data_IF_329905695152
#
_entry.id   IF_329905695152
#
_cell.length_a   1.000
_cell.length_b   1.000
_cell.length_c   1.000
_cell.angle_alpha   90.00
_cell.angle_beta   90.00
_cell.angle_gamma   90.00
#
_symmetry.space_group_name_H-M   'P 1'
#
loop_
_entity.id
_entity.type
_entity.pdbx_description
1 polymer ?
#
# COMPACT_ATOMS: atom_id res chain seq x y z
N UNK A 1 -0.06 -42.63 2.61
CA UNK A 1 -1.40 -43.01 3.40
C UNK A 1 -1.53 -41.94 4.61
N UNK A 2 -1.36 -40.63 5.02
CA UNK A 2 -1.71 -39.78 6.13
C UNK A 2 -2.77 -40.20 7.07
N UNK A 3 -2.43 -40.26 8.25
CA UNK A 3 -3.14 -40.68 9.46
C UNK A 3 -4.08 -39.64 10.07
N UNK A 4 -5.06 -40.12 10.32
CA UNK A 4 -6.20 -39.30 10.66
C UNK A 4 -6.18 -38.05 11.72
N UNK A 5 -4.70 -37.93 12.14
CA UNK A 5 -4.47 -36.92 13.46
C UNK A 5 -3.47 -35.75 11.97
N UNK A 6 -3.20 -36.09 10.94
CA UNK A 6 -2.20 -35.29 9.89
C UNK A 6 -3.32 -34.88 9.44
N UNK A 7 -4.77 -35.51 9.11
CA UNK A 7 -5.94 -34.61 8.24
C UNK A 7 -6.19 -33.21 9.17
N UNK A 8 -6.64 -33.47 10.31
CA UNK A 8 -6.87 -32.77 11.30
C UNK A 8 -5.82 -31.34 11.43
N UNK A 9 -4.53 -31.55 11.83
CA UNK A 9 -3.56 -30.77 11.60
C UNK A 9 -3.22 -30.37 10.58
N UNK A 10 -3.75 -30.63 9.75
CA UNK A 10 -3.66 -29.99 8.25
C UNK A 10 -4.67 -29.34 8.21
N UNK A 11 -5.88 -29.37 8.22
CA UNK A 11 -7.02 -28.93 8.40
C UNK A 11 -7.15 -27.57 9.23
N UNK A 12 -6.66 -27.70 10.00
CA UNK A 12 -5.93 -26.25 11.29
C UNK A 12 -5.38 -25.20 10.44
N UNK A 13 -3.93 -26.19 9.61
CA UNK A 13 -3.03 -24.84 9.51
C UNK A 13 -4.03 -24.46 7.68
N UNK A 14 -4.54 -24.95 7.27
CA UNK A 14 -4.85 -24.21 5.87
C UNK A 14 -5.27 -23.07 5.70
N UNK A 15 -5.55 -22.32 6.82
CA UNK A 15 -6.38 -20.65 6.62
C UNK A 15 -4.28 -20.00 6.97
N UNK A 16 -3.79 -20.56 7.48
CA UNK A 16 -2.10 -19.91 7.45
C UNK A 16 -1.40 -20.25 5.77
N UNK A 17 -2.00 -21.21 5.59
CA UNK A 17 -1.48 -21.67 3.61
C UNK A 17 -2.21 -21.11 2.94
N UNK A 18 -3.50 -20.63 3.23
CA UNK A 18 -4.26 -19.57 2.17
C UNK A 18 -3.55 -17.80 1.84
N UNK A 19 -3.24 -17.56 3.25
CA UNK A 19 -2.59 -16.18 3.76
C UNK A 19 -1.08 -16.22 3.14
N UNK A 20 -0.89 -17.46 2.46
CA UNK A 20 0.62 -17.48 2.41
C UNK A 20 1.89 -16.89 3.56
N UNK A 21 1.40 -17.44 4.45
CA UNK A 21 2.13 -17.39 6.15
C UNK A 21 3.07 -18.25 6.50
N UNK A 22 2.85 -19.43 6.34
CA UNK A 22 3.43 -21.09 6.41
C UNK A 22 4.53 -20.63 5.23
N UNK A 23 5.85 -20.58 6.52
CA UNK A 23 7.25 -21.15 5.16
C UNK A 23 7.54 -22.03 4.24
N UNK A 24 7.93 -21.75 3.45
CA UNK A 24 8.14 -22.47 1.84
C UNK A 24 8.42 -23.97 2.41
N UNK A 25 9.04 -24.51 3.27
CA UNK A 25 9.56 -26.22 3.07
C UNK A 25 8.03 -26.46 4.00
N UNK A 26 7.39 -25.84 5.27
CA UNK A 26 6.23 -26.56 5.72
C UNK A 26 5.21 -26.12 4.27
N UNK A 27 4.81 -25.35 3.94
CA UNK A 27 4.06 -25.02 2.40
C UNK A 27 4.08 -26.34 1.50
N UNK A 28 5.20 -26.58 0.90
CA UNK A 28 5.08 -27.85 0.33
C UNK A 28 4.58 -29.10 0.91
N UNK A 29 4.81 -29.76 2.28
CA UNK A 29 4.30 -30.70 2.95
C UNK A 29 2.85 -30.71 3.07
N UNK A 30 2.67 -29.49 3.41
CA UNK A 30 0.92 -29.72 3.67
C UNK A 30 0.15 -29.20 2.48
N UNK A 31 0.65 -28.84 0.98
CA UNK A 31 0.30 -29.32 0.06
C UNK A 31 0.25 -30.38 -0.58
N UNK A 32 1.34 -31.45 0.18
CA UNK A 32 1.37 -32.87 -0.42
C UNK A 32 -0.08 -33.11 0.25
N UNK A 33 -0.37 -33.19 1.67
CA UNK A 33 -1.29 -33.58 2.15
C UNK A 33 -2.88 -33.22 2.03
N UNK A 34 -2.84 -31.99 1.52
CA UNK A 34 -4.28 -31.40 0.43
C UNK A 34 -4.29 -31.93 -0.47
N UNK A 35 -3.26 -32.26 -1.41
CA UNK A 35 -3.38 -33.21 -2.60
C UNK A 35 -4.39 -34.53 -2.02
N UNK A 36 -4.11 -35.09 -1.46
CA UNK A 36 -4.53 -36.25 -1.21
C UNK A 36 -6.17 -36.53 -0.54
N UNK A 37 -7.23 -34.86 -0.39
CA UNK A 37 -7.74 -35.01 0.32
C UNK A 37 -8.88 -33.90 -0.59
N UNK A 38 -9.55 -34.62 -1.28
CA UNK A 38 -10.86 -33.69 -2.06
C UNK A 38 -11.44 -32.37 -0.82
N UNK A 39 -11.54 -32.73 0.11
CA UNK A 39 -12.32 -31.75 1.01
C UNK A 39 -11.25 -30.80 1.93
N UNK A 40 -9.82 -31.71 1.10
CA UNK A 40 -8.95 -30.19 2.19
C UNK A 40 -8.88 -29.34 0.48
N UNK A 41 -9.17 -29.88 -0.38
CA UNK A 41 -9.37 -29.02 -1.58
C UNK A 41 -9.72 -28.00 -1.63
N UNK A 42 -11.31 -28.65 -1.53
CA UNK A 42 -12.64 -27.20 -1.60
C UNK A 42 -11.99 -26.76 -0.30
N UNK A 43 -11.86 -26.88 0.95
CA UNK A 43 -11.67 -25.75 1.90
C UNK A 43 -10.51 -24.70 1.35
N UNK A 44 -9.08 -25.50 0.99
CA UNK A 44 -8.50 -24.31 0.68
C UNK A 44 -8.76 -23.53 -0.76
N UNK A 45 -9.19 -23.91 -1.76
CA UNK A 45 -9.80 -22.97 -2.81
C UNK A 45 -10.88 -21.98 -1.96
N UNK A 46 -11.79 -22.26 -1.48
CA UNK A 46 -13.01 -21.45 -0.74
C UNK A 46 -11.86 -20.28 0.07
N UNK A 47 -11.15 -20.51 0.87
CA UNK A 47 -10.23 -19.79 1.40
C UNK A 47 -9.39 -18.74 0.69
N UNK A 48 -8.82 -19.51 -0.28
CA UNK A 48 -8.08 -18.65 -1.24
C UNK A 48 -8.77 -17.82 -2.03
N UNK A 49 -10.36 -18.19 -2.35
CA UNK A 49 -11.61 -17.03 -3.58
C UNK A 49 -11.96 -16.31 -2.38
N UNK A 50 -11.74 -16.41 -1.11
CA UNK A 50 -11.85 -15.10 0.31
C UNK A 50 -11.28 -14.32 0.41
N UNK A 51 -9.30 -14.73 0.49
CA UNK A 51 -8.45 -13.94 0.03
C UNK A 51 -8.25 -13.18 -0.46
N UNK A 52 -8.11 -13.64 -2.10
CA UNK A 52 -8.44 -13.11 -3.37
C UNK A 52 -9.66 -11.42 -3.47
N UNK A 53 -10.77 -12.12 -2.52
CA UNK A 53 -11.76 -11.27 -3.18
C UNK A 53 -11.56 -10.23 -1.53
N UNK A 54 -10.73 -10.27 -0.98
CA UNK A 54 -10.70 -9.39 0.20
C UNK A 54 -9.41 -8.41 -0.60
N UNK A 55 -8.33 -9.47 -0.80
CA UNK A 55 -7.24 -8.56 -1.86
C UNK A 55 -7.71 -7.47 -2.95
N UNK A 56 -9.00 -7.80 -3.33
CA UNK A 56 -9.67 -6.72 -4.28
C UNK A 56 -10.48 -6.09 -3.98
N UNK A 57 -10.74 -6.15 -2.41
CA UNK A 57 -11.81 -4.98 -1.73
C UNK A 57 -10.68 -4.24 -1.33
N UNK A 58 -9.60 -4.17 -0.47
CA UNK A 58 -8.14 -3.22 -0.92
C UNK A 58 -8.29 -2.20 -1.67
N UNK A 59 -8.25 -0.99 -1.77
CA UNK A 59 -8.22 -0.05 -2.90
C UNK A 59 -6.69 -0.03 -3.22
N UNK A 60 -6.69 -0.04 -4.15
CA UNK A 60 -5.41 -0.33 -4.76
C UNK A 60 -4.29 0.92 -4.15
N UNK A 61 -3.38 0.59 -3.63
CA UNK A 61 -1.94 2.07 -3.10
C UNK A 61 -2.34 2.62 -4.29
N UNK A 62 -2.75 3.74 -4.08
CA UNK A 62 -2.31 5.02 -5.06
C UNK A 62 -1.32 5.03 -5.36
N UNK A 63 -0.81 4.58 -6.57
CA UNK A 63 1.13 4.56 -6.88
C UNK A 63 0.89 5.77 -8.04
N UNK A 64 1.77 6.55 -7.83
CA UNK A 64 1.95 8.06 -8.08
C UNK A 64 1.43 7.56 -10.06
N UNK A 65 0.94 8.35 -10.91
CA UNK A 65 0.98 8.18 -12.30
C UNK A 65 2.19 7.58 -13.08
N UNK A 66 3.08 8.46 -12.73
CA UNK A 66 4.28 8.06 -13.96
C UNK A 66 5.24 6.55 -13.16
N UNK A 67 4.96 6.19 -11.50
CA UNK A 67 5.47 4.82 -11.32
C UNK A 67 4.35 3.82 -12.13
N UNK A 68 3.47 4.21 -12.01
CA UNK A 68 2.69 3.02 -12.78
C UNK A 68 2.71 2.63 -14.32
N UNK A 69 3.25 3.82 -14.80
CA UNK A 69 3.89 3.59 -16.59
C UNK A 69 4.83 3.38 -17.11
N UNK A 70 5.81 3.80 -15.74
CA UNK A 70 7.32 2.84 -15.42
C UNK A 70 7.13 1.36 -15.06
N UNK A 71 6.56 1.20 -14.22
CA UNK A 71 6.40 -0.25 -13.85
C UNK A 71 5.71 -1.39 -15.27
N UNK A 72 4.53 -1.04 -15.52
CA UNK A 72 3.65 -1.22 -16.66
C UNK A 72 4.64 -1.39 -18.34
N UNK A 73 5.53 -0.94 -18.23
CA UNK A 73 6.78 -0.46 -19.57
C UNK A 73 7.93 -1.57 -19.00
N UNK A 74 8.09 -1.71 -17.64
CA UNK A 74 9.32 -2.71 -17.37
C UNK A 74 8.59 -4.20 -17.58
N UNK A 75 7.17 -4.49 -17.05
CA UNK A 75 6.45 -5.63 -16.98
C UNK A 75 6.32 -5.60 -18.19
N UNK A 76 5.80 -5.26 -19.44
CA UNK A 76 5.50 -5.63 -20.75
C UNK A 76 6.95 -5.74 -21.26
N UNK A 77 8.29 -4.77 -21.18
CA UNK A 77 9.43 -4.98 -21.15
C UNK A 77 9.94 -6.66 -20.95
N UNK A 78 9.60 -7.03 -19.49
CA UNK A 78 10.38 -8.34 -19.19
C UNK A 78 9.35 -9.49 -19.77
N UNK A 79 7.99 -8.94 -20.18
CA UNK A 79 7.37 -10.15 -20.83
C UNK A 79 7.51 -10.39 -22.17
N UNK A 80 8.38 -8.98 -22.89
CA UNK A 80 8.69 -9.54 -24.21
C UNK A 80 10.06 -10.27 -24.22
N UNK A 81 10.81 -9.67 -23.50
CA UNK A 81 12.27 -10.68 -22.97
C UNK A 81 11.97 -11.91 -23.20
N UNK A 82 11.06 -12.81 -22.13
CA UNK A 82 10.94 -13.91 -22.07
C UNK A 82 10.30 -14.09 -23.22
N UNK A 83 10.28 -13.67 -24.34
CA UNK A 83 9.61 -14.33 -25.46
C UNK A 83 10.45 -14.19 -27.08
N UNK A 84 11.47 -14.04 -26.40
CA UNK A 84 13.04 -13.82 -27.43
C UNK A 84 14.34 -14.57 -26.77
N UNK A 85 14.37 -15.53 -27.74
CA UNK A 85 15.43 -16.41 -27.80
C UNK A 85 16.29 -15.85 -28.27
N UNK A 86 17.46 -14.73 -28.10
CA UNK A 86 18.64 -14.42 -27.81
C UNK A 86 19.61 -13.66 -27.40
N UNK A 87 20.03 -13.68 -26.44
CA UNK A 87 20.98 -12.51 -25.67
C UNK A 87 22.41 -12.43 -26.02
N UNK A 88 22.58 -11.09 -27.07
CA UNK A 88 23.85 -10.83 -27.47
C UNK A 88 24.48 -9.88 -26.51
N UNK A 89 25.08 -10.17 -25.71
CA UNK A 89 25.97 -9.36 -24.96
C UNK A 89 26.96 -8.48 -25.53
N UNK A 90 26.67 -7.03 -26.15
CA UNK A 90 27.19 -5.92 -26.57
C UNK A 90 28.36 -5.30 -25.48
N UNK A 91 29.58 -5.99 -25.62
CA UNK A 91 31.27 -5.13 -24.49
C UNK A 91 31.65 -3.78 -25.50
N UNK A 92 30.95 -2.96 -24.03
CA UNK A 92 31.60 -1.48 -24.38
C UNK A 92 33.37 -1.49 -24.08
N UNK A 93 33.58 -1.41 -25.51
CA UNK A 93 35.14 -1.68 -25.77
C UNK A 93 35.59 0.41 -25.97
N UNK A 94 36.15 1.26 -24.57
CA UNK A 94 36.96 1.90 -24.81
C UNK A 94 38.09 2.38 -25.77
N UNK A 95 37.64 3.55 -25.86
CA UNK A 95 39.16 4.45 -27.09
C UNK A 95 39.20 5.54 -26.14
N UNK A 96 40.74 5.87 -25.99
CA UNK A 96 41.50 6.71 -25.26
C UNK A 96 42.03 8.08 -26.41
N UNK A 97 42.12 9.39 -25.40
CA UNK A 97 43.53 10.09 -25.82
C UNK A 97 42.62 11.58 -26.38
N UNK A 98 43.22 12.69 -26.30
CA UNK A 98 43.08 13.66 -26.45
C UNK A 98 43.58 15.26 -25.95
N UNK A 99 45.02 14.79 -25.76
CA UNK A 99 45.46 15.94 -24.94
C UNK A 99 45.84 17.00 -25.81
N UNK A 100 45.60 18.42 -25.71
CA UNK A 100 46.34 19.66 -26.07
C UNK A 100 46.63 20.88 -25.20
N UNK A 101 47.89 21.75 -25.51
CA UNK A 101 48.91 21.89 -24.55
C UNK A 101 48.35 23.44 -24.13
N UNK A 102 49.16 23.88 -23.35
CA UNK A 102 49.31 25.10 -22.59
C UNK A 102 50.12 25.97 -23.50
N UNK A 103 49.90 27.06 -23.76
CA UNK A 103 50.96 27.98 -24.14
C UNK A 103 51.88 28.84 -23.08
N UNK A 104 53.43 29.11 -23.51
CA UNK A 104 54.04 29.01 -22.40
C UNK A 104 54.26 31.08 -22.19
N UNK A 105 54.74 31.56 -20.99
CA UNK A 105 54.70 32.90 -20.91
C UNK A 105 56.14 33.61 -21.54
N UNK A 106 55.90 34.77 -22.15
CA UNK A 106 56.93 35.86 -22.41
C UNK A 106 57.10 36.86 -21.79
N UNK A 107 58.21 36.58 -20.89
CA UNK A 107 58.49 38.17 -20.24
C UNK A 107 59.44 39.22 -20.88
N UNK A 108 58.52 40.60 -20.86
CA UNK A 108 59.21 41.84 -21.38
C UNK A 108 59.40 42.64 -20.01
N UNK A 109 60.84 43.09 -20.41
CA UNK A 109 61.44 44.12 -19.22
C UNK A 109 62.00 45.03 -20.08
N UNK A 110 61.99 46.41 -20.15
CA UNK A 110 62.70 47.64 -20.12
C UNK A 110 62.62 48.38 -18.94
N UNK A 111 64.14 48.23 -17.97
CA UNK A 111 64.87 49.19 -18.29
C UNK A 111 64.78 50.65 -17.65
N UNK A 112 65.13 50.95 -16.85
CA UNK A 112 65.42 52.20 -15.99
C UNK A 112 66.49 53.19 -16.45
N UNK A 113 66.51 54.51 -16.10
CA UNK A 113 66.77 55.67 -15.55
C UNK A 113 66.38 56.57 -15.32
N UNK A 114 67.19 57.99 -15.05
CA UNK A 114 67.14 58.43 -13.22
C UNK A 114 66.36 59.39 -13.80
N UNK A 115 66.00 59.95 -12.17
CA UNK A 115 65.30 61.16 -11.43
C UNK A 115 66.12 62.82 -12.23
N UNK A 116 64.86 63.43 -12.11
CA UNK A 116 65.38 65.11 -11.94
C UNK A 116 63.91 65.27 -10.87
N UNK A 117 63.27 65.85 -10.10
CA UNK A 117 64.31 66.66 -9.19
C UNK A 117 63.56 68.31 -8.80
N UNK A 118 62.79 67.93 -8.45
CA UNK A 118 61.48 69.29 -7.96
C UNK A 118 61.03 69.05 -6.44
N UNK A 119 61.26 69.95 -5.76
CA UNK A 119 60.84 70.24 -4.23
C UNK A 119 59.66 70.99 -4.25
N UNK A 120 58.59 70.89 -3.85
CA UNK A 120 57.31 71.14 -3.43
C UNK A 120 56.80 71.15 -1.89
N UNK A 121 56.89 72.13 -1.40
CA UNK A 121 56.63 72.34 0.30
C UNK A 121 54.82 71.67 0.37
N UNK A 122 54.48 71.19 1.96
CA UNK A 122 53.50 70.61 1.88
C UNK A 122 52.03 71.07 2.16
N UNK A 123 51.25 70.96 1.28
CA UNK A 123 49.74 71.63 1.15
C UNK A 123 49.26 70.45 2.19
N UNK A 124 48.75 71.09 3.89
CA UNK A 124 47.74 70.61 4.50
C UNK A 124 46.75 69.71 3.87
N UNK A 125 46.70 68.03 4.39
CA UNK A 125 45.33 67.94 4.69
C UNK A 125 43.96 68.21 3.74
N UNK A 126 44.32 67.18 2.65
CA UNK A 126 42.94 66.93 2.05
C UNK A 126 42.80 65.73 1.41
N UNK A 127 43.19 63.84 2.13
CA UNK A 127 43.06 62.55 1.55
C UNK A 127 42.54 61.54 2.68
N UNK A 128 41.15 62.13 2.32
CA UNK A 128 40.12 61.28 3.08
C UNK A 128 38.63 61.34 2.23
N UNK A 129 38.55 62.06 1.05
CA UNK A 129 37.59 62.45 0.76
C UNK A 129 37.15 62.12 -0.64
N UNK A 130 38.50 60.75 -1.17
CA UNK A 130 37.92 60.86 -2.40
C UNK A 130 38.22 59.06 -2.45
N UNK A 131 38.34 58.16 -1.28
CA UNK A 131 38.05 57.03 -1.12
C UNK A 131 36.29 56.20 -0.06
N UNK A 132 36.23 56.83 0.14
CA UNK A 132 34.86 56.78 0.39
C UNK A 132 33.86 56.07 -0.30
N UNK A 133 33.84 56.17 -1.20
CA UNK A 133 32.41 56.07 -2.68
C UNK A 133 32.75 54.29 -2.75
N UNK A 134 33.86 54.02 -3.00
CA UNK A 134 34.59 52.42 -2.98
C UNK A 134 34.46 51.16 -2.02
N UNK A 135 34.28 51.93 -0.68
CA UNK A 135 33.91 50.67 0.20
C UNK A 135 32.58 51.11 0.38
N UNK A 136 32.05 52.18 0.27
CA UNK A 136 30.16 51.81 0.16
C UNK A 136 29.96 50.99 -0.77
N UNK A 137 30.35 50.96 -2.34
CA UNK A 137 30.20 50.09 -3.10
C UNK A 137 30.25 48.53 -3.24
N UNK A 138 31.78 48.46 -2.35
CA UNK A 138 31.55 46.93 -1.79
C UNK A 138 30.73 46.33 -0.59
N UNK A 139 30.83 47.22 0.75
CA UNK A 139 29.65 47.04 1.41
C UNK A 139 28.17 46.46 0.70
N UNK A 140 27.77 47.07 0.30
CA UNK A 140 26.27 46.84 -0.57
C UNK A 140 26.17 45.43 -1.46
N UNK A 141 27.44 44.94 -2.06
CA UNK A 141 27.52 44.13 -2.57
C UNK A 141 27.42 42.76 -1.49
N UNK A 142 28.49 43.08 -0.88
CA UNK A 142 28.29 41.79 0.28
C UNK A 142 27.25 41.35 1.71
N UNK A 143 26.48 42.67 1.33
CA UNK A 143 25.23 42.71 2.11
C UNK A 143 24.19 41.59 1.15
N UNK A 144 24.08 42.06 -0.46
CA UNK A 144 23.22 41.55 -1.48
C UNK A 144 23.82 40.10 -1.26
N UNK A 145 25.28 39.85 -1.78
CA UNK A 145 25.50 38.79 -1.00
C UNK A 145 25.23 37.67 0.02
N UNK A 146 25.11 38.40 1.43
CA UNK A 146 24.92 37.93 2.44
C UNK A 146 23.31 37.52 2.53
N UNK A 147 22.58 38.43 2.00
CA UNK A 147 21.21 38.43 1.82
C UNK A 147 20.91 37.12 0.77
N UNK A 148 21.48 37.33 -0.37
CA UNK A 148 21.03 35.62 -1.43
C UNK A 148 21.56 34.29 -0.45
N UNK A 149 22.42 34.25 0.14
CA UNK A 149 23.25 33.04 1.10
C UNK A 149 22.37 33.10 2.35
N UNK A 150 21.72 34.25 3.02
CA UNK A 150 19.76 33.59 3.87
C UNK A 150 19.40 32.87 3.28
N UNK A 151 18.74 33.52 2.17
CA UNK A 151 17.53 33.25 1.50
C UNK A 151 17.78 31.75 1.01
N UNK A 152 18.80 31.62 0.61
CA UNK A 152 19.29 30.23 -0.16
C UNK A 152 19.26 29.27 1.05
N UNK A 153 19.73 29.70 2.51
CA UNK A 153 19.51 29.29 4.08
C UNK A 153 17.81 28.97 4.56
N UNK A 154 17.22 29.88 4.13
CA UNK A 154 15.88 29.96 4.98
C UNK A 154 15.27 28.60 3.74
N UNK A 155 15.71 28.85 2.66
CA UNK A 155 15.04 28.09 1.43
C UNK A 155 15.00 26.65 1.52
N UNK A 156 16.48 26.32 1.95
CA UNK A 156 17.00 24.73 2.19
C UNK A 156 16.36 24.29 3.60
N UNK A 157 16.03 24.73 4.34
CA UNK A 157 15.46 24.45 5.96
C UNK A 157 14.29 24.19 5.47
N UNK A 158 13.20 25.10 4.59
CA UNK A 158 11.89 25.19 4.15
C UNK A 158 11.55 23.76 3.58
N UNK A 159 12.33 23.34 2.62
CA UNK A 159 12.57 21.97 1.33
C UNK A 159 12.80 20.55 2.85
N UNK A 160 14.13 21.15 3.69
CA UNK A 160 14.05 20.25 4.89
C UNK A 160 12.58 19.85 5.75
N UNK A 161 11.82 21.09 5.96
CA UNK A 161 11.22 20.98 6.94
C UNK A 161 10.10 20.11 5.76
N UNK A 162 9.40 20.49 4.66
CA UNK A 162 8.75 19.69 3.95
C UNK A 162 8.75 18.32 3.71
N UNK A 163 10.42 18.01 3.32
CA UNK A 163 10.45 16.42 3.04
C UNK A 163 10.42 15.86 4.67
N UNK A 164 10.33 15.97 5.75
CA UNK A 164 10.27 15.74 7.09
C UNK A 164 8.60 15.87 7.32
N UNK A 165 7.85 16.35 6.46
CA UNK A 165 6.58 16.55 7.27
C UNK A 165 6.15 15.61 6.05
N UNK A 166 6.22 15.30 4.74
CA UNK A 166 5.88 13.97 3.41
C UNK A 166 6.42 12.58 4.11
N UNK A 167 8.11 12.47 4.93
CA UNK A 167 8.38 11.38 5.59
C UNK A 167 7.11 10.73 6.83
N UNK A 168 6.62 11.88 7.48
CA UNK A 168 5.90 11.64 8.56
C UNK A 168 4.68 11.24 8.25
N UNK A 169 4.19 11.88 7.19
CA UNK A 169 3.10 11.59 6.64
C UNK A 169 2.77 9.94 5.97
N UNK A 170 4.23 9.82 5.22
CA UNK A 170 4.34 8.43 4.89
C UNK A 170 4.66 7.10 5.80
N UNK A 171 4.86 7.39 6.65
CA UNK A 171 4.97 6.49 8.00
C UNK A 171 3.56 6.23 8.69
N UNK A 172 2.88 7.44 9.03
CA UNK A 172 1.60 6.91 9.49
C UNK A 172 0.82 6.72 8.36
N UNK A 173 0.54 6.58 6.99
CA UNK A 173 0.04 5.98 5.81
C UNK A 173 0.33 4.60 6.32
N UNK A 174 2.20 4.20 6.28
CA UNK A 174 2.00 2.99 6.17
C UNK A 174 1.65 2.10 7.27
N UNK A 175 1.66 3.11 8.85
CA UNK A 175 1.00 2.49 9.93
C UNK A 175 -0.68 2.01 9.99
N UNK A 176 -1.19 2.83 9.70
CA UNK A 176 -2.61 3.05 9.13
C UNK A 176 -2.80 1.66 7.92
N UNK A 177 -2.02 1.49 7.09
CA UNK A 177 -1.98 0.17 6.56
C UNK A 177 -1.51 -0.95 6.45
N UNK A 178 -0.65 -1.11 8.01
CA UNK A 178 -0.55 -2.16 8.77
C UNK A 178 -1.74 -2.38 9.80
N UNK A 179 -1.86 -1.39 10.44
CA UNK A 179 -3.40 -1.48 11.25
C UNK A 179 -4.61 -2.27 10.85
N UNK A 180 -4.23 -1.73 9.40
CA UNK A 180 -5.95 -2.00 8.18
C UNK A 180 -5.19 -3.90 7.79
N UNK A 181 -4.26 -4.17 7.72
CA UNK A 181 -3.83 -5.19 7.86
C UNK A 181 -3.89 -6.06 8.91
N UNK A 182 -3.22 -5.99 9.91
CA UNK A 182 -3.76 -6.52 11.22
C UNK A 182 -4.89 -7.05 11.92
N UNK A 183 -5.58 -5.86 11.31
CA UNK A 183 -7.61 -5.88 11.98
C UNK A 183 -8.00 -7.37 10.95
N UNK A 184 -7.55 -6.98 10.02
CA UNK A 184 -8.13 -7.98 9.04
C UNK A 184 -7.42 -9.15 9.44
N UNK A 185 -5.82 -9.39 9.56
CA UNK A 185 -5.45 -10.86 9.55
C UNK A 185 -6.30 -11.46 10.72
N UNK A 186 -5.88 -10.09 12.13
CA UNK A 186 -6.94 -10.73 13.27
C UNK A 186 -8.54 -11.04 12.96
N UNK A 187 -9.57 -10.37 12.22
CA UNK A 187 -10.02 -10.86 11.71
C UNK A 187 -10.16 -12.35 10.55
N UNK A 188 -9.39 -12.43 10.48
CA UNK A 188 -9.67 -14.12 9.97
C UNK A 188 -8.34 -15.18 10.76
N UNK A 189 -7.46 -14.97 11.55
CA UNK A 189 -6.53 -15.70 11.84
C UNK A 189 -6.81 -15.84 13.76
N UNK A 190 -7.14 -14.79 14.22
CA UNK A 190 -7.33 -14.79 16.02
C UNK A 190 -8.31 -16.03 16.70
N UNK A 191 -7.34 -16.79 17.55
CA UNK A 191 -7.71 -17.70 18.28
C UNK A 191 -9.45 -17.52 19.12
N UNK A 192 -9.87 -16.53 18.90
CA UNK A 192 -11.35 -15.87 18.60
C UNK A 192 -11.96 -15.64 17.89
N UNK A 193 -12.02 -15.99 16.46
CA UNK A 193 -12.60 -16.06 14.98
C UNK A 193 -13.48 -16.74 14.72
N UNK A 194 -15.05 -16.87 14.83
CA UNK A 194 -15.69 -17.96 15.19
C UNK A 194 -16.00 -17.95 13.27
N UNK A 195 -15.40 -18.75 12.47
CA UNK A 195 -16.29 -19.06 11.09
C UNK A 195 -17.37 -19.87 10.71
N UNK A 196 -18.15 -18.47 10.11
CA UNK A 196 -19.41 -19.32 9.75
C UNK A 196 -19.71 -19.28 8.73
N UNK A 197 -19.77 -20.07 8.25
CA UNK A 197 -19.44 -21.22 6.61
C UNK A 197 -21.65 -20.63 6.36
N UNK A 198 -21.16 -19.97 5.11
CA UNK A 198 -22.86 -19.49 4.86
C UNK A 198 -22.91 -20.64 2.87
N UNK A 199 -23.61 -21.92 3.55
CA UNK A 199 -24.28 -22.27 2.58
C UNK A 199 -25.50 -22.03 2.24
N UNK A 200 -25.05 -21.80 0.48
CA UNK A 200 -26.31 -21.56 -0.43
C UNK A 200 -27.83 -22.22 0.04
N UNK A 201 -28.78 -22.00 -0.24
CA UNK A 201 -30.06 -22.81 0.12
C UNK A 201 -30.73 -23.14 -1.48
N UNK A 202 -30.04 -22.47 -2.26
CA UNK A 202 -30.18 -23.56 -4.07
C UNK A 202 -28.88 -23.41 -4.28
N UNK A 203 -29.12 -24.56 -5.52
CA UNK A 203 -27.86 -25.00 -6.27
C UNK A 203 -26.88 -24.04 -6.94
N UNK A 204 -26.64 -22.78 -6.37
CA UNK A 204 -25.78 -22.09 -6.02
C UNK A 204 -24.30 -22.10 -5.19
N UNK A 205 -23.20 -22.22 -5.25
CA UNK A 205 -22.17 -22.50 -4.78
C UNK A 205 -22.12 -21.66 -3.73
N UNK A 206 -21.22 -22.05 -2.42
CA UNK A 206 -21.54 -21.60 -1.43
C UNK A 206 -20.29 -20.31 -1.24
N UNK A 207 -21.07 -18.89 -1.52
CA UNK A 207 -20.27 -18.24 -1.73
C UNK A 207 -19.46 -16.83 -1.00
N UNK A 208 -19.93 -17.14 0.29
CA UNK A 208 -19.99 -16.49 1.52
C UNK A 208 -19.36 -17.00 2.58
N UNK A 209 -18.67 -16.05 3.78
CA UNK A 209 -17.79 -16.33 4.62
C UNK A 209 -18.11 -15.63 5.48
N UNK A 210 -18.26 -15.95 6.64
CA UNK A 210 -18.85 -14.61 8.06
C UNK A 210 -17.31 -15.14 9.00
N UNK A 211 -16.67 -13.72 9.31
CA UNK A 211 -16.05 -13.70 10.17
C UNK A 211 -16.55 -12.96 11.69
N UNK A 212 -16.31 -13.46 12.30
CA UNK A 212 -16.82 -12.39 13.66
C UNK A 212 -15.60 -12.48 14.89
N UNK A 213 -15.06 -10.87 15.24
CA UNK A 213 -14.65 -10.85 16.17
C UNK A 213 -15.01 -10.46 17.30
N UNK A 214 -14.82 -11.35 18.40
CA UNK A 214 -16.03 -11.20 19.43
C UNK A 214 -15.11 -10.15 20.67
N UNK A 215 -14.09 -10.38 20.50
CA UNK A 215 -13.36 -8.76 21.64
C UNK A 215 -13.75 -7.47 21.23
N UNK A 216 -13.76 -7.43 19.77
CA UNK A 216 -14.51 -5.59 19.44
C UNK A 216 -15.80 -6.09 18.83
N UNK A 217 -16.71 -6.73 18.93
CA UNK A 217 -18.44 -7.21 18.55
C UNK A 217 -18.21 -6.92 17.01
N UNK A 218 -16.95 -7.31 16.30
CA UNK A 218 -16.79 -6.86 15.25
C UNK A 218 -17.51 -8.12 13.62
N UNK A 219 -17.98 -7.89 12.88
CA UNK A 219 -18.24 -8.74 11.94
C UNK A 219 -17.92 -8.31 10.98
N UNK A 220 -17.05 -9.22 9.73
CA UNK A 220 -16.78 -9.69 8.62
C UNK A 220 -17.76 -10.46 7.70
N UNK A 221 -18.09 -9.88 6.81
CA UNK A 221 -18.78 -10.71 5.38
C UNK A 221 -17.77 -10.56 4.39
N UNK A 222 -17.40 -11.84 3.96
CA UNK A 222 -16.17 -11.85 2.62
C UNK A 222 -17.26 -12.44 1.56
N UNK A 223 -17.82 -12.43 0.72
CA UNK A 223 -18.77 -12.75 -0.48
C UNK A 223 -17.63 -13.20 -1.43
N UNK A 224 -17.72 -14.23 -2.29
CA UNK A 224 -17.62 -14.42 -3.75
C UNK A 224 -18.71 -15.54 -4.54
N UNK A 225 -18.46 -15.50 -5.95
CA UNK A 225 -19.68 -15.89 -6.84
C UNK A 225 -21.43 -15.41 -5.94
N UNK A 226 -21.66 -14.54 -5.25
CA UNK A 226 -22.82 -14.29 -4.97
C UNK A 226 -23.26 -13.18 -6.18
N UNK A 227 -24.33 -13.79 -7.04
CA UNK A 227 -24.59 -12.96 -8.23
C UNK A 227 -25.02 -11.33 -7.69
N UNK A 228 -24.41 -10.71 -8.90
CA UNK A 228 -25.53 -9.27 -8.46
C UNK A 228 -26.81 -9.30 -8.53
N UNK A 229 -27.78 -8.35 -7.73
CA UNK A 229 -28.79 -7.90 -7.66
C UNK A 229 -29.31 -7.24 -9.25
N UNK A 230 -30.85 -7.52 -8.98
CA UNK A 230 -31.14 -6.46 -10.12
C UNK A 230 -31.45 -4.94 -9.48
N UNK A 231 -31.62 -4.07 -10.47
CA UNK A 231 -31.81 -2.64 -10.34
C UNK A 231 -32.94 -2.82 -9.04
N UNK A 232 -32.66 -1.87 -8.38
CA UNK A 232 -34.02 -1.52 -7.46
C UNK A 232 -33.69 -2.70 -5.77
N UNK A 233 -32.72 -3.37 -6.07
CA UNK A 233 -32.80 -4.30 -5.14
C UNK A 233 -31.72 -4.40 -4.81
N UNK A 234 -31.41 -4.85 -2.96
CA UNK A 234 -29.51 -4.86 -2.66
C UNK A 234 -29.77 -6.45 -1.92
N UNK A 235 -28.51 -6.38 -1.31
CA UNK A 235 -28.23 -7.42 -0.62
C UNK A 235 -28.78 -7.12 1.35
N UNK A 236 -29.39 -7.79 1.73
CA UNK A 236 -29.40 -7.54 3.16
C UNK A 236 -28.55 -8.62 4.19
N UNK A 237 -27.95 -8.58 5.23
CA UNK A 237 -27.02 -9.14 6.09
C UNK A 237 -28.24 -9.13 7.55
N UNK A 238 -28.35 -10.16 7.77
CA UNK A 238 -28.91 -10.53 9.20
C UNK A 238 -28.31 -11.31 9.91
N UNK A 239 -28.57 -11.15 11.33
CA UNK A 239 -28.03 -12.30 12.57
C UNK A 239 -29.03 -12.34 12.94
N UNK A 240 -29.53 -13.94 12.95
CA UNK A 240 -30.45 -14.66 13.38
C UNK A 240 -30.17 -14.96 15.35
N UNK A 241 -31.11 -14.44 16.11
CA UNK A 241 -30.62 -14.79 17.68
C UNK A 241 -31.24 -16.29 18.07
N UNK A 242 -30.68 -16.74 19.10
CA UNK A 242 -31.39 -17.86 19.24
C UNK A 242 -33.11 -18.08 19.99
N UNK A 243 -33.61 -16.51 20.30
CA UNK A 243 -35.20 -15.91 20.29
C UNK A 243 -35.55 -15.99 18.60
N UNK A 244 -34.45 -16.23 17.66
CA UNK A 244 -35.52 -15.97 16.52
C UNK A 244 -35.57 -14.71 15.52
N UNK A 245 -35.16 -13.63 16.48
CA UNK A 245 -34.88 -12.56 16.12
C UNK A 245 -34.16 -12.09 15.13
N UNK A 246 -34.33 -11.43 14.22
CA UNK A 246 -33.56 -10.86 12.99
C UNK A 246 -33.24 -9.69 12.72
N UNK A 247 -31.70 -9.47 13.51
CA UNK A 247 -31.51 -8.19 13.57
C UNK A 247 -30.30 -7.87 12.28
N UNK A 248 -30.86 -6.45 11.02
CA UNK A 248 -30.42 -6.29 10.25
C UNK A 248 -28.67 -5.83 10.43
N UNK A 249 -27.89 -6.58 10.08
CA UNK A 249 -26.23 -6.04 10.30
C UNK A 249 -25.50 -5.52 8.96
N UNK A 250 -26.84 -4.71 7.66
CA UNK A 250 -26.38 -3.97 7.04
C UNK A 250 -26.90 -4.57 5.84
N UNK A 251 -26.69 -3.55 4.52
CA UNK A 251 -27.18 -3.72 3.01
C UNK A 251 -26.00 -3.98 2.81
N UNK A 252 -25.59 -4.41 1.01
CA UNK A 252 -24.67 -4.67 0.08
C UNK A 252 -24.86 -4.93 -0.57
N UNK A 253 -24.07 -4.53 -2.31
CA UNK A 253 -24.31 -4.91 -3.63
C UNK A 253 -22.99 -5.84 -3.66
N UNK A 254 -22.95 -6.68 -4.58
CA UNK A 254 -21.73 -7.27 -5.22
C UNK A 254 -21.31 -6.61 -6.62
N UNK A 255 -20.00 -6.78 -6.62
CA UNK A 255 -19.20 -6.26 -8.19
C UNK A 255 -19.69 -7.21 -8.96
N UNK A 256 -19.13 -7.32 -10.54
CA UNK A 256 -19.52 -8.14 -11.48
C UNK A 256 -19.24 -9.70 -11.45
N UNK A 257 -18.02 -9.76 -10.62
CA UNK A 257 -17.65 -11.16 -10.39
C UNK A 257 -18.38 -11.89 -8.71
N UNK A 258 -19.32 -11.48 -8.33
CA UNK A 258 -19.94 -11.36 -7.13
C UNK A 258 -19.41 -11.30 -5.89
N UNK A 259 -18.33 -10.72 -5.68
CA UNK A 259 -17.67 -10.16 -4.75
C UNK A 259 -18.14 -8.79 -4.00
N UNK A 260 -18.20 -9.27 -2.12
CA UNK A 260 -18.50 -7.64 -1.86
C UNK A 260 -17.62 -8.26 -0.01
N UNK A 261 -17.47 -7.28 0.71
CA UNK A 261 -16.87 -7.35 1.70
C UNK A 261 -17.70 -5.83 2.48
N UNK A 262 -18.16 -6.43 4.00
CA UNK A 262 -19.49 -6.04 4.36
C UNK A 262 -19.11 -5.78 5.91
N UNK A 263 -18.40 -5.08 6.88
CA UNK A 263 -18.44 -4.70 8.41
C UNK A 263 -19.36 -4.10 8.66
N UNK A 264 -19.68 -4.40 9.88
CA UNK A 264 -20.67 -4.54 11.00
C UNK A 264 -20.21 -4.36 12.45
N UNK A 265 -20.38 -3.76 13.37
CA UNK A 265 -20.02 -3.49 14.40
C UNK A 265 -21.21 -3.62 15.48
N UNK A 266 -21.76 -4.81 16.18
CA UNK A 266 -22.80 -5.43 16.95
C UNK A 266 -22.41 -5.89 17.75
N UNK A 267 -23.04 -5.85 19.02
CA UNK A 267 -22.35 -6.34 20.34
C UNK A 267 -23.66 -7.69 20.35
N UNK A 268 -23.50 -8.92 20.44
CA UNK A 268 -23.63 -9.78 20.52
C UNK A 268 -23.12 -11.23 21.12
N UNK A 269 -24.19 -11.78 22.56
CA UNK A 269 -23.45 -12.34 23.23
C UNK A 269 -23.19 -14.10 22.10
N UNK A 270 -22.02 -14.80 22.36
CA UNK A 270 -21.45 -16.40 21.90
C UNK A 270 -22.44 -17.03 21.06
N UNK A 271 -23.53 -16.99 22.80
CA UNK A 271 -24.22 -17.99 22.79
C UNK A 271 -25.94 -17.63 22.14
N UNK A 272 -25.87 -16.10 21.76
CA UNK A 272 -27.46 -15.79 21.20
C UNK A 272 -27.28 -15.73 19.76
N UNK A 273 -26.02 -15.79 19.30
CA UNK A 273 -26.33 -16.11 17.57
C UNK A 273 -26.68 -17.62 17.20
N UNK A 274 -27.71 -17.52 16.70
CA UNK A 274 -28.30 -19.04 16.21
C UNK A 274 -27.68 -19.35 14.51
N UNK A 275 -27.80 -18.16 14.09
CA UNK A 275 -27.41 -18.24 12.35
C UNK A 275 -27.16 -16.97 11.97
N UNK A 276 -26.73 -16.70 10.74
CA UNK A 276 -26.77 -15.42 9.92
C UNK A 276 -27.08 -15.91 8.43
N UNK A 277 -27.84 -15.10 8.25
CA UNK A 277 -28.58 -14.81 6.54
C UNK A 277 -28.54 -13.82 6.05
N UNK A 278 -28.70 -14.00 4.81
CA UNK A 278 -28.52 -12.94 3.30
C UNK A 278 -29.91 -13.10 2.67
N UNK A 279 -30.64 -12.38 2.48
CA UNK A 279 -31.47 -11.59 1.48
C UNK A 279 -31.54 -10.87 0.47
N UNK A 280 -32.41 -10.92 -0.69
CA UNK A 280 -32.33 -9.94 -1.51
C UNK A 280 -33.49 -8.91 -1.13
N UNK A 281 -33.51 -7.82 -0.68
CA UNK A 281 -34.78 -6.63 -0.31
C UNK A 281 -34.63 -5.49 -1.48
N UNK A 282 -35.54 -4.57 -1.38
CA UNK A 282 -35.58 -3.63 -1.62
C UNK A 282 -34.47 -2.74 -1.31
N UNK A 283 -34.24 -1.50 -2.67
CA UNK A 283 -32.83 -0.56 -1.94
C UNK A 283 -33.46 -0.33 -0.84
N UNK A 284 -32.37 0.17 0.00
CA UNK A 284 -32.20 1.10 1.55
C UNK A 284 -32.68 -0.37 2.69
N UNK A 285 -33.03 -1.24 2.13
CA UNK A 285 -33.32 -2.72 2.87
C UNK A 285 -34.81 -2.60 3.40
N UNK A 286 -34.70 -3.65 4.19
CA UNK A 286 -36.14 -3.89 5.16
C UNK A 286 -36.28 -4.09 6.99
N UNK A 287 -36.78 -3.98 7.46
CA UNK A 287 -36.99 -3.85 8.66
C UNK A 287 -37.00 -5.31 9.73
N UNK A 288 -37.35 -5.88 8.48
CA UNK A 288 -37.70 -7.61 8.76
C UNK A 288 -37.18 -7.97 7.29
N UNK A 289 -36.66 -9.86 7.15
CA UNK A 289 -36.39 -10.03 5.78
C UNK A 289 -37.99 -10.02 4.79
N UNK A 290 -37.80 -9.30 3.91
CA UNK A 290 -39.14 -9.67 2.93
C UNK A 290 -38.82 -10.44 1.79
N UNK A 291 -37.22 -10.88 1.70
CA UNK A 291 -36.71 -12.04 0.55
C UNK A 291 -36.60 -13.00 1.09
N UNK A 292 -36.38 -14.21 -0.03
CA UNK A 292 -36.30 -15.89 -0.04
C UNK A 292 -35.05 -15.56 0.93
N UNK A 293 -34.34 -16.29 1.73
CA UNK A 293 -33.11 -16.56 2.38
C UNK A 293 -32.56 -17.56 0.89
N UNK A 294 -31.31 -16.38 0.54
CA UNK A 294 -30.48 -17.18 -0.62
C UNK A 294 -28.98 -17.67 0.25
N UNK A 295 -28.68 -17.14 1.20
CA UNK A 295 -27.08 -18.00 2.07
C UNK A 295 -28.07 -18.17 3.83
N UNK A 296 -27.43 -19.37 4.37
CA UNK A 296 -27.56 -19.49 5.65
C UNK A 296 -26.17 -20.18 6.41
N UNK A 297 -26.29 -19.85 7.50
CA UNK A 297 -25.13 -20.62 8.38
C UNK A 297 -25.12 -20.51 9.24
N UNK A 298 -24.91 -21.30 10.16
CA UNK A 298 -25.18 -21.77 11.50
C UNK A 298 -23.66 -21.51 11.92
N UNK A 299 -23.51 -21.18 12.77
CA UNK A 299 -21.96 -21.14 13.69
C UNK A 299 -21.62 -22.55 13.87
N UNK A 300 -20.20 -23.07 13.58
CA UNK A 300 -19.96 -24.16 14.37
C UNK A 300 -19.58 -24.50 15.74
N UNK A 301 -20.50 -25.11 16.49
CA UNK A 301 -19.82 -25.42 17.76
C UNK A 301 -18.78 -25.99 18.20
#
# INVERSE_FOLDING_TARGET
MSTPNELDEAFVALPDLALGIVPAPDAVRLMTIVRTSDKLQAELASLRAATDALASAVPAAAMAADRRSAMRARLLERASDDRSPTRTEEVYVGSPAGSASAPVLTLVTPESRPIVGEVFVPARLTLVQRIAPLFAAAASVMFVLSVLRLQDALQARNDAQAALQTMTQSTTQLEQQLAARDSLVAAMSGAKVTVVELASTSNLPPGAKMFWDRVANRWTLVTHDLKPVQPGRTYQLWLVTAKAEKISAGTFNTDANGRAVVQATYALAERELAAIAITEEPTGGSPQPTGAILVAGAPTR
#
